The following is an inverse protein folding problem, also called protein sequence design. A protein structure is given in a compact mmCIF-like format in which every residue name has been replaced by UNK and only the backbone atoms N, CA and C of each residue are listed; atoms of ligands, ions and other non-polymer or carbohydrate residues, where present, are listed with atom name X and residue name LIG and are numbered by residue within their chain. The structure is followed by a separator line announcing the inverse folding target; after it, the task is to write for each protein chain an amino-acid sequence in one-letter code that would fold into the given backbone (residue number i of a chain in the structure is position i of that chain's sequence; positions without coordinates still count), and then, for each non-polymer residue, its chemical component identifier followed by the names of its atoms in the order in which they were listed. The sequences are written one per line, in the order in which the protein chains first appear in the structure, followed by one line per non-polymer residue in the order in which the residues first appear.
data_IF_953646459879
#
_entry.id   IF_953646459879
#
_cell.length_a   1.000
_cell.length_b   1.000
_cell.length_c   1.000
_cell.angle_alpha   90.00
_cell.angle_beta   90.00
_cell.angle_gamma   90.00
#
_symmetry.space_group_name_H-M   'P 1'
#
loop_
_entity.id
_entity.type
_entity.pdbx_description
1 polymer ?
#
# COMPACT_ATOMS: atom_id res chain seq x y z
N UNK A 1 -1.64 3.93 -27.20
CA UNK A 1 -1.28 3.51 -25.74
C UNK A 1 -1.04 2.26 -25.21
N UNK A 2 0.36 2.13 -25.14
CA UNK A 2 0.73 1.01 -24.54
C UNK A 2 0.37 0.86 -23.51
N UNK A 3 -0.07 -0.56 -23.26
CA UNK A 3 -0.28 -1.08 -21.52
C UNK A 3 1.17 -1.10 -21.19
N UNK A 4 2.12 -0.43 -20.36
CA UNK A 4 3.04 -0.41 -19.63
C UNK A 4 2.82 -1.78 -18.96
N UNK A 5 3.93 -2.41 -19.31
CA UNK A 5 4.00 -4.04 -18.93
C UNK A 5 4.28 -3.99 -17.30
N UNK A 6 3.56 -4.46 -16.32
CA UNK A 6 3.89 -4.99 -14.76
C UNK A 6 5.27 -5.82 -14.68
N UNK A 7 6.94 -5.47 -15.20
CA UNK A 7 7.68 -6.15 -15.12
C UNK A 7 7.92 -5.62 -13.48
N UNK A 8 8.26 -6.28 -12.90
CA UNK A 8 8.91 -6.64 -11.88
C UNK A 8 8.92 -6.34 -10.74
N UNK A 9 7.72 -6.27 -10.06
CA UNK A 9 7.22 -6.66 -8.57
C UNK A 9 7.50 -7.96 -7.92
N UNK A 10 8.37 -8.42 -7.30
CA UNK A 10 8.95 -9.57 -6.39
C UNK A 10 8.09 -9.00 -5.12
N UNK A 11 7.06 -9.30 -5.17
CA UNK A 11 6.41 -9.36 -4.10
C UNK A 11 6.62 -10.78 -3.17
N UNK A 12 7.60 -10.54 -1.81
CA UNK A 12 7.53 -11.90 -0.79
C UNK A 12 6.22 -11.74 -0.53
N UNK A 13 5.41 -13.35 -0.78
CA UNK A 13 4.31 -13.53 -0.35
C UNK A 13 4.67 -14.30 0.96
N UNK A 14 3.83 -13.99 1.84
CA UNK A 14 3.13 -15.00 2.96
C UNK A 14 3.62 -16.30 2.77
N UNK A 15 4.01 -17.27 3.75
CA UNK A 15 4.62 -18.41 3.18
C UNK A 15 2.97 -19.28 3.14
N UNK A 16 2.16 -18.99 3.92
CA UNK A 16 0.48 -19.50 3.82
C UNK A 16 -0.07 -19.28 2.32
N UNK A 17 0.13 -18.78 1.80
CA UNK A 17 0.10 -17.57 0.49
C UNK A 17 0.95 -18.80 -0.60
N UNK A 18 1.83 -18.68 -0.27
CA UNK A 18 2.69 -19.78 -1.10
C UNK A 18 2.53 -20.83 -0.93
N UNK A 19 2.37 -22.08 0.16
CA UNK A 19 2.13 -23.09 0.02
C UNK A 19 0.65 -23.36 -0.74
N UNK A 20 -0.28 -22.70 -0.26
CA UNK A 20 -1.83 -22.85 -1.03
C UNK A 20 -1.41 -22.85 -2.20
N UNK A 21 -0.50 -21.84 -2.74
CA UNK A 21 -0.41 -21.77 -4.67
C UNK A 21 0.17 -22.95 -5.16
N UNK A 22 1.76 -23.39 -4.22
CA UNK A 22 2.13 -24.85 -4.72
C UNK A 22 1.19 -26.08 -4.36
N UNK A 23 0.26 -26.10 -4.07
CA UNK A 23 -1.12 -26.92 -3.72
C UNK A 23 -2.07 -27.09 -4.43
N UNK A 24 -1.74 -26.18 -6.23
CA UNK A 24 -2.73 -25.76 -6.76
C UNK A 24 -3.92 -25.35 -6.47
N UNK A 25 -4.27 -24.44 -5.11
CA UNK A 25 -4.66 -23.21 -4.49
C UNK A 25 -5.15 -22.13 -4.54
N UNK A 26 -6.46 -21.66 -4.49
CA UNK A 26 -6.44 -20.15 -4.38
C UNK A 26 -6.20 -18.98 -2.98
N UNK A 27 -4.79 -18.29 -3.11
CA UNK A 27 -4.20 -17.92 -1.90
C UNK A 27 -5.01 -17.09 -1.23
N UNK A 28 -6.33 -16.81 -1.86
CA UNK A 28 -7.35 -15.92 -0.96
C UNK A 28 -8.32 -16.58 -0.50
N UNK A 29 -8.83 -17.56 -1.04
CA UNK A 29 -9.90 -18.48 -0.64
C UNK A 29 -9.52 -20.11 -0.63
N UNK A 30 -8.70 -20.65 -0.45
CA UNK A 30 -8.21 -22.04 -0.07
C UNK A 30 -8.92 -22.94 -1.67
N UNK A 31 -9.25 -22.91 -2.53
CA UNK A 31 -10.00 -23.33 -3.55
C UNK A 31 -9.17 -23.98 -4.22
N UNK A 32 -9.31 -25.22 -4.39
CA UNK A 32 -8.25 -26.16 -5.50
C UNK A 32 -8.37 -25.40 -6.98
N UNK A 33 -7.64 -25.78 -7.98
CA UNK A 33 -7.52 -24.82 -9.56
C UNK A 33 -8.81 -25.97 -9.93
N UNK A 34 -8.88 -27.13 -9.95
CA UNK A 34 -9.94 -28.27 -10.44
C UNK A 34 -11.37 -27.31 -10.46
N UNK A 35 -11.84 -26.60 -9.61
CA UNK A 35 -12.92 -26.24 -9.02
C UNK A 35 -13.24 -24.77 -9.73
N UNK A 36 -12.44 -24.42 -10.58
CA UNK A 36 -12.45 -23.02 -10.90
C UNK A 36 -12.79 -23.03 -12.78
N UNK A 37 -14.01 -21.76 -12.84
CA UNK A 37 -14.27 -22.02 -14.37
C UNK A 37 -13.98 -21.25 -15.14
N UNK A 38 -13.51 -20.44 -14.85
CA UNK A 38 -12.57 -18.86 -16.16
C UNK A 38 -11.56 -18.35 -15.93
N UNK A 39 -10.58 -18.74 -15.04
CA UNK A 39 -9.27 -18.16 -14.43
C UNK A 39 -8.05 -19.20 -14.26
N UNK A 40 -7.94 -20.63 -15.29
CA UNK A 40 -7.56 -21.37 -14.43
C UNK A 40 -5.83 -21.43 -14.27
N UNK A 41 -5.82 -20.27 -15.28
CA UNK A 41 -3.99 -20.03 -15.35
C UNK A 41 -3.84 -18.73 -14.60
N UNK A 42 -4.80 -18.39 -13.55
CA UNK A 42 -4.45 -16.86 -12.80
C UNK A 42 -4.11 -17.45 -11.63
N UNK A 43 -3.27 -16.93 -10.25
CA UNK A 43 -3.56 -17.29 -9.19
C UNK A 43 -4.28 -17.31 -8.40
N UNK A 44 -5.54 -16.16 -8.46
CA UNK A 44 -6.98 -16.51 -7.95
C UNK A 44 -7.73 -16.98 -8.67
N UNK A 45 -8.77 -17.82 -8.10
CA UNK A 45 -10.27 -18.60 -8.64
C UNK A 45 -10.73 -17.16 -9.54
N UNK A 46 -11.04 -16.14 -8.71
CA UNK A 46 -11.91 -14.98 -9.35
C UNK A 46 -11.65 -13.54 -8.98
N UNK A 47 -12.17 -12.77 -10.03
CA UNK A 47 -11.80 -11.01 -9.95
C UNK A 47 -11.35 -10.69 -8.28
N UNK A 48 -12.93 -11.05 -7.35
CA UNK A 48 -13.06 -10.48 -6.05
C UNK A 48 -11.88 -10.92 -5.20
N UNK A 49 -11.60 -12.57 -5.96
CA UNK A 49 -10.21 -13.09 -4.52
C UNK A 49 -8.96 -12.53 -5.23
N UNK A 50 -8.97 -12.14 -6.20
CA UNK A 50 -7.69 -11.47 -6.68
C UNK A 50 -7.79 -9.65 -5.64
N UNK A 51 -8.96 -9.41 -6.36
CA UNK A 51 -8.73 -7.55 -5.34
C UNK A 51 -8.31 -8.48 -3.76
N UNK A 52 -9.08 -9.43 -3.74
CA UNK A 52 -9.03 -9.28 -1.77
C UNK A 52 -7.43 -9.98 -2.12
N UNK A 53 -7.21 -10.68 -2.33
CA UNK A 53 -5.42 -11.37 -1.98
C UNK A 53 -4.45 -9.91 -2.19
N UNK A 54 -4.77 -9.05 -3.01
CA UNK A 54 -3.90 -8.08 -3.38
C UNK A 54 -3.51 -6.63 -1.77
N UNK A 55 -5.05 -6.70 -1.66
CA UNK A 55 -5.51 -5.81 -0.43
C UNK A 55 -5.15 -6.39 0.92
N UNK A 56 -5.86 -7.45 1.45
CA UNK A 56 -5.48 -8.52 2.41
C UNK A 56 -4.32 -9.02 2.46
N UNK A 57 -3.42 -9.45 1.93
CA UNK A 57 -2.38 -10.65 1.75
C UNK A 57 -1.27 -9.96 1.32
N UNK A 58 -1.21 -9.47 0.10
CA UNK A 58 0.43 -8.68 -0.50
C UNK A 58 0.20 -7.41 0.31
N UNK A 59 -0.46 -6.41 0.07
CA UNK A 59 -0.13 -4.92 0.32
C UNK A 59 0.15 -5.17 2.27
N UNK A 60 -1.29 -5.52 3.12
CA UNK A 60 -1.23 -5.46 4.27
C UNK A 60 0.50 -6.37 4.77
N UNK A 61 1.20 -7.45 4.59
CA UNK A 61 2.20 -7.93 5.16
C UNK A 61 3.34 -7.35 4.05
N UNK A 62 3.51 -6.43 3.07
CA UNK A 62 4.13 -5.62 2.21
C UNK A 62 4.27 -4.50 3.72
N UNK A 63 3.35 -3.93 3.66
CA UNK A 63 3.20 -2.86 5.09
C UNK A 63 3.74 -3.25 6.34
N UNK A 64 3.36 -4.23 6.57
CA UNK A 64 3.92 -4.87 7.53
C UNK A 64 5.48 -5.33 8.01
N UNK A 65 5.84 -5.50 6.91
CA UNK A 65 7.34 -5.60 6.78
C UNK A 65 8.03 -4.42 6.18
N UNK A 66 8.07 -3.23 5.43
CA UNK A 66 8.43 -2.29 5.62
C UNK A 66 8.44 -1.58 7.10
N UNK A 67 7.27 -1.35 7.68
CA UNK A 67 7.40 -0.80 8.91
C UNK A 67 8.21 -2.07 9.71
N UNK A 68 8.43 -2.98 10.07
CA UNK A 68 9.27 -3.41 10.56
C UNK A 68 10.89 -2.72 10.29
N UNK A 69 10.92 -2.96 9.15
CA UNK A 69 12.53 -2.63 8.26
C UNK A 69 12.68 -1.20 9.10
N UNK A 70 11.79 -0.49 8.99
CA UNK A 70 12.04 1.36 9.09
C UNK A 70 12.36 1.56 10.98
N UNK A 71 11.76 0.31 11.61
CA UNK A 71 11.99 0.42 12.54
C UNK A 71 13.51 -0.43 13.17
N UNK A 72 13.85 -1.00 12.70
CA UNK A 72 15.45 -1.55 12.41
C UNK A 72 15.77 -0.82 12.25
N UNK A 73 15.82 0.04 11.06
CA UNK A 73 17.19 1.02 10.51
C UNK A 73 17.04 2.14 10.90
N UNK A 74 15.94 2.53 11.81
CA UNK A 74 15.59 3.79 12.76
C UNK A 74 15.98 3.39 14.71
N UNK A 75 16.40 2.31 14.95
CA UNK A 75 17.17 2.15 16.43
C UNK A 75 15.97 1.87 17.01
N UNK A 76 14.65 1.29 16.43
CA UNK A 76 13.28 1.26 17.39
C UNK A 76 13.19 2.85 17.83
N UNK A 77 13.68 4.18 17.45
CA UNK A 77 13.53 5.58 18.10
C UNK A 77 12.91 6.32 16.71
N UNK A 78 12.22 6.90 17.59
CA UNK A 78 11.26 8.30 16.95
C UNK A 78 12.45 8.85 16.05
N UNK A 79 12.43 9.04 14.66
CA UNK A 79 13.11 10.29 13.88
C UNK A 79 12.98 11.70 13.82
N UNK A 80 11.94 12.08 14.74
CA UNK A 80 11.49 13.14 14.68
C UNK A 80 11.84 14.03 16.25
N UNK A 81 12.16 13.16 17.04
CA UNK A 81 12.50 13.36 18.88
C UNK A 81 13.70 12.81 19.23
N UNK A 82 13.44 11.25 18.80
CA UNK A 82 15.07 10.94 19.15
C UNK A 82 14.47 9.77 20.37
N UNK A 83 12.93 9.43 20.51
CA UNK A 83 12.67 9.10 21.67
C UNK A 83 12.74 7.38 20.93
N UNK A 84 13.53 6.67 22.34
CA UNK A 84 13.05 4.66 21.95
C UNK A 84 11.85 4.58 22.69
N UNK A 85 11.49 3.41 21.58
CA UNK A 85 10.32 2.57 22.41
C UNK A 85 10.23 1.34 21.57
N UNK A 86 9.59 0.68 22.34
CA UNK A 86 9.14 -0.64 21.94
C UNK A 86 8.11 -0.71 20.78
N UNK A 87 8.29 -2.03 19.92
CA UNK A 87 7.55 -1.56 18.37
C UNK A 87 5.81 -1.20 18.35
N UNK A 88 5.27 -1.93 19.65
CA UNK A 88 3.98 -1.87 19.98
C UNK A 88 3.71 -0.06 20.14
N UNK A 89 4.31 0.87 20.77
CA UNK A 89 4.33 2.00 20.82
C UNK A 89 4.75 2.86 19.72
N UNK A 90 5.37 2.04 18.53
CA UNK A 90 5.72 3.41 17.43
C UNK A 90 4.90 3.01 16.69
N UNK A 91 5.16 3.93 15.24
CA UNK A 91 3.92 3.91 14.35
C UNK A 91 5.48 4.15 12.90
N UNK A 92 4.84 2.97 12.07
CA UNK A 92 5.51 3.54 10.59
C UNK A 92 4.84 4.86 10.22
N UNK A 93 5.03 5.47 9.23
CA UNK A 93 4.16 6.40 8.76
C UNK A 93 5.19 6.63 6.99
N UNK A 94 4.21 6.93 6.20
CA UNK A 94 4.76 7.79 4.91
C UNK A 94 5.25 8.77 5.38
N UNK A 95 6.33 9.33 4.53
CA UNK A 95 7.00 10.39 4.63
C UNK A 95 6.51 11.49 3.76
N UNK A 96 5.85 10.99 2.59
CA UNK A 96 5.12 11.46 1.81
C UNK A 96 4.07 11.16 1.59
N UNK A 97 2.93 11.60 2.21
CA UNK A 97 1.61 10.77 2.28
C UNK A 97 1.25 10.07 0.59
N UNK A 98 0.63 8.96 0.45
CA UNK A 98 0.75 8.60 -0.86
C UNK A 98 -0.83 9.36 -1.73
N UNK A 99 -1.67 9.78 -1.11
CA UNK A 99 -3.10 10.69 -1.65
C UNK A 99 -2.02 12.23 -1.95
N UNK A 100 -0.62 12.36 -1.57
CA UNK A 100 0.21 13.49 -2.35
C UNK A 100 0.90 12.87 -3.43
N UNK A 101 1.26 11.72 -3.40
CA UNK A 101 1.91 10.78 -4.20
C UNK A 101 3.61 10.56 -4.17
N UNK A 102 3.15 10.25 -2.79
CA UNK A 102 4.48 9.68 -2.39
C UNK A 102 4.77 8.14 -2.27
N UNK A 103 5.64 7.53 -2.46
CA UNK A 103 6.06 5.80 -3.14
C UNK A 103 5.59 5.18 -2.21
N UNK A 104 4.42 4.44 -2.28
CA UNK A 104 3.52 3.56 -1.33
C UNK A 104 4.26 2.37 -0.75
N UNK A 105 5.56 2.00 -1.59
CA UNK A 105 6.10 0.10 -1.51
C UNK A 105 7.38 0.98 -0.97
N UNK A 106 8.20 2.37 -1.08
CA UNK A 106 9.64 2.47 -1.12
C UNK A 106 9.74 2.42 0.52
N UNK A 107 10.96 1.90 1.08
CA UNK A 107 11.68 1.88 2.45
C UNK A 107 12.05 3.41 2.89
N UNK A 108 12.64 4.40 2.42
CA UNK A 108 12.95 5.48 1.97
C UNK A 108 11.95 6.27 2.03
N UNK A 109 10.41 6.06 2.06
CA UNK A 109 9.22 6.39 2.43
C UNK A 109 8.64 6.51 3.48
N UNK A 110 9.02 5.56 3.93
CA UNK A 110 8.81 5.25 5.74
C UNK A 110 9.62 5.21 6.36
N UNK A 111 9.09 6.10 7.93
CA UNK A 111 9.85 6.72 8.93
C UNK A 111 9.25 6.09 9.88
N UNK A 112 9.98 6.12 11.38
CA UNK A 112 9.40 5.31 12.16
C UNK A 112 9.42 7.02 13.16
N UNK A 113 7.93 6.53 13.64
CA UNK A 113 7.33 8.02 14.86
C UNK A 113 6.65 7.43 16.11
N UNK A 114 6.56 7.92 17.21
CA UNK A 114 6.08 7.93 17.98
C UNK A 114 4.92 8.56 17.98
N UNK A 115 4.05 8.06 19.38
CA UNK A 115 2.20 8.53 19.10
C UNK A 115 2.38 10.20 18.96
N UNK A 116 2.91 11.01 19.62
CA UNK A 116 2.78 12.04 19.79
C UNK A 116 3.23 12.80 18.28
N UNK A 117 4.21 12.49 17.32
CA UNK A 117 4.76 12.95 16.77
C UNK A 117 3.69 12.38 15.12
N UNK A 118 3.27 11.19 15.35
CA UNK A 118 2.76 10.66 14.46
C UNK A 118 1.43 11.53 14.32
N UNK A 119 0.61 11.66 15.61
CA UNK A 119 -0.11 12.65 15.75
C UNK A 119 0.06 13.76 14.94
N UNK A 120 0.71 14.42 15.33
CA UNK A 120 1.00 16.29 14.74
C UNK A 120 1.61 15.81 13.23
N UNK A 121 2.01 15.10 12.65
CA UNK A 121 2.70 14.79 11.10
C UNK A 121 0.49 14.76 10.11
N UNK A 122 0.12 13.52 11.37
CA UNK A 122 -1.12 13.06 10.64
C UNK A 122 -2.28 14.37 10.06
N UNK A 123 -1.92 15.34 11.43
CA UNK A 123 -2.89 16.66 10.89
C UNK A 123 -2.77 17.55 10.59
N UNK A 124 -0.81 17.25 9.98
CA UNK A 124 -0.60 18.09 9.19
C UNK A 124 -0.27 17.88 7.03
N UNK A 125 -0.91 16.68 7.25
CA UNK A 125 -0.51 15.77 6.59
C UNK A 125 -2.32 16.31 5.80
N UNK A 126 -3.12 16.21 6.36
CA UNK A 126 -4.52 15.81 6.40
C UNK A 126 -4.78 17.26 5.75
N UNK A 127 -4.37 18.12 6.23
CA UNK A 127 -4.59 19.54 5.73
C UNK A 127 -4.18 19.68 4.40
N UNK A 128 -2.73 19.50 4.04
CA UNK A 128 -2.39 18.92 2.67
C UNK A 128 -2.92 18.47 1.81
N UNK A 129 -3.27 17.16 2.01
CA UNK A 129 -4.77 16.37 1.25
C UNK A 129 -5.91 17.04 1.15
N UNK A 130 -6.59 17.72 2.01
CA UNK A 130 -7.79 18.35 1.87
C UNK A 130 -7.28 19.56 0.67
N UNK A 131 -6.12 20.39 0.85
CA UNK A 131 -6.23 21.06 -0.35
C UNK A 131 -5.54 21.15 -1.33
N UNK A 132 -5.08 19.67 -1.73
CA UNK A 132 -4.43 19.21 -2.84
C UNK A 132 -5.97 18.47 -3.21
N UNK A 133 -6.55 18.01 -3.02
CA UNK A 133 -8.02 17.71 -3.60
C UNK A 133 -9.02 18.65 -4.46
N UNK A 134 -9.44 19.80 -3.45
CA UNK A 134 -10.02 21.22 -3.47
C UNK A 134 -9.20 21.50 -4.74
N UNK A 135 -7.72 21.76 -4.84
CA UNK A 135 -7.21 21.95 -6.05
C UNK A 135 -7.39 21.22 -7.31
N UNK A 136 -7.50 19.64 -7.24
CA UNK A 136 -7.56 18.77 -7.88
C UNK A 136 -8.99 18.93 -8.56
N UNK A 137 -10.03 19.36 -7.65
CA UNK A 137 -11.97 19.35 -7.80
C UNK A 137 -11.89 20.78 -9.27
N UNK A 138 -10.89 22.15 -9.00
CA UNK A 138 -11.04 22.84 -9.56
C UNK A 138 -10.40 22.62 -10.71
N UNK A 139 -9.00 21.95 -10.94
CA UNK A 139 -8.69 22.19 -12.36
C UNK A 139 -9.52 20.66 -13.29
N UNK A 140 -10.22 19.79 -12.67
CA UNK A 140 -11.21 19.02 -13.34
C UNK A 140 -12.37 19.90 -13.99
N UNK A 141 -13.17 20.79 -13.26
CA UNK A 141 -14.18 21.76 -13.30
C UNK A 141 -13.50 22.28 -14.23
N UNK A 142 -12.65 23.46 -14.80
CA UNK A 142 -11.82 23.68 -15.70
C UNK A 142 -11.52 23.13 -16.98
N UNK A 143 -11.34 21.70 -16.92
CA UNK A 143 -10.81 20.98 -17.72
C UNK A 143 -11.95 20.25 -19.13
N UNK A 144 -13.26 20.23 -18.17
CA UNK A 144 -14.21 20.07 -18.34
C UNK A 144 -15.41 21.02 -19.07
N UNK A 145 -14.91 22.03 -18.82
CA UNK A 145 -15.27 23.81 -19.13
C UNK A 145 -14.47 24.30 -20.82
N UNK A 146 -13.18 23.78 -20.77
CA UNK A 146 -12.42 23.97 -21.90
C UNK A 146 -12.71 22.69 -23.04
N UNK A 147 -13.29 21.83 -22.82
CA UNK A 147 -13.26 20.46 -23.63
C UNK A 147 -15.11 20.97 -24.44
N UNK A 148 -15.75 21.36 -24.07
CA UNK A 148 -17.47 21.95 -23.84
C UNK A 148 -17.70 22.84 -24.93
N UNK A 149 -16.58 23.71 -25.49
CA UNK A 149 -16.63 24.90 -26.29
C UNK A 149 -15.93 24.51 -27.68
N UNK A 150 -15.62 23.52 -28.04
CA UNK A 150 -15.59 23.06 -29.23
C UNK A 150 -16.35 22.30 -30.35
#
# INVERSE_FOLDING_TARGET
MELIKRQGYRYKIPKEARRLIEERKCPSCGKHKDKWKRRTDWRCCSIKCTTNYENNIVQRWYWQTMREKAFERDNYACVKCGVEKSASLLRGDHIVPIALGGEEFELENVQTLCIPCDKIKTKKDQNKIAKQRRINKLKKGNASLLSEGK
#
